data_IF_510961174880
#
_entry.id   IF_510961174880
#
_cell.length_a   1.000
_cell.length_b   1.000
_cell.length_c   1.000
_cell.angle_alpha   90.00
_cell.angle_beta   90.00
_cell.angle_gamma   90.00
#
_symmetry.space_group_name_H-M   'P 1'
#
loop_
_entity.id
_entity.type
_entity.pdbx_description
1 polymer ?
#
# COMPACT_ATOMS: atom_id res chain seq x y z
N UNK A 1 3.65 -2.69 26.71
CA UNK A 1 3.28 -1.09 25.39
C UNK A 1 2.35 0.11 26.14
N UNK A 2 2.71 1.05 25.86
CA UNK A 2 1.74 1.85 26.59
C UNK A 2 0.31 2.36 25.99
N UNK A 3 -0.73 1.28 26.17
CA UNK A 3 -1.63 1.74 25.00
C UNK A 3 -2.68 2.87 24.76
N UNK A 4 -1.77 3.90 26.00
CA UNK A 4 -2.61 5.03 25.66
C UNK A 4 -1.60 5.94 24.64
N UNK A 5 -0.48 5.99 24.59
CA UNK A 5 0.47 6.20 23.38
C UNK A 5 -0.02 5.82 21.91
N UNK A 6 -0.79 4.63 22.05
CA UNK A 6 -1.05 4.18 20.56
C UNK A 6 -2.09 4.71 20.34
N UNK A 7 -3.22 4.82 21.14
CA UNK A 7 -4.71 5.16 20.75
C UNK A 7 -4.42 6.96 20.89
N UNK A 8 -3.33 7.71 21.25
CA UNK A 8 -3.65 9.01 21.23
C UNK A 8 -2.82 8.99 19.12
N UNK A 9 -2.03 8.18 19.16
CA UNK A 9 -1.15 8.59 17.81
C UNK A 9 -2.13 8.35 16.66
N UNK A 10 -3.21 7.48 16.96
CA UNK A 10 -4.24 6.90 15.73
C UNK A 10 -5.07 7.86 15.84
N UNK A 11 -5.62 8.38 17.05
CA UNK A 11 -6.77 9.45 17.30
C UNK A 11 -6.16 10.85 16.60
N UNK A 12 -4.70 11.32 16.56
CA UNK A 12 -4.39 12.29 16.44
C UNK A 12 -3.94 12.05 14.74
N UNK A 13 -3.67 11.32 14.05
CA UNK A 13 -3.30 11.02 13.13
C UNK A 13 -3.96 11.65 11.89
N UNK A 14 -5.67 10.73 11.80
CA UNK A 14 -6.75 12.17 11.42
C UNK A 14 -7.39 13.18 11.82
N UNK A 15 -7.21 13.32 12.82
CA UNK A 15 -7.50 15.14 13.26
C UNK A 15 -7.26 15.92 12.36
N UNK A 16 -6.28 16.23 11.60
CA UNK A 16 -6.27 16.91 10.78
C UNK A 16 -7.46 17.06 9.93
N UNK A 17 -7.20 15.73 8.66
CA UNK A 17 -8.47 15.10 7.92
C UNK A 17 -9.83 15.53 8.65
N UNK A 18 -10.15 15.27 9.43
CA UNK A 18 -11.74 15.74 10.11
C UNK A 18 -11.81 16.84 10.48
N UNK A 19 -10.77 17.89 10.27
CA UNK A 19 -11.20 19.25 10.73
C UNK A 19 -11.58 19.81 9.40
N UNK A 20 -10.28 19.36 8.00
CA UNK A 20 -10.53 19.44 6.96
C UNK A 20 -11.90 18.91 5.93
N UNK A 21 -12.38 18.20 6.86
CA UNK A 21 -14.03 17.23 6.23
C UNK A 21 -15.38 18.25 6.66
N UNK A 22 -15.05 19.08 8.21
CA UNK A 22 -15.70 19.83 8.42
C UNK A 22 -15.81 21.14 8.19
N UNK A 23 -14.72 21.47 7.30
CA UNK A 23 -14.57 22.54 6.90
C UNK A 23 -15.21 22.52 5.25
N UNK A 24 -15.78 21.33 4.58
CA UNK A 24 -16.48 21.60 3.99
C UNK A 24 -15.09 20.63 2.50
N UNK A 25 -14.34 20.60 2.58
CA UNK A 25 -13.09 20.02 1.84
C UNK A 25 -12.80 18.29 1.95
N UNK A 26 -14.04 17.53 1.73
CA UNK A 26 -13.65 16.45 1.49
C UNK A 26 -12.57 15.83 0.68
N UNK A 27 -12.49 15.71 0.00
CA UNK A 27 -11.47 15.54 -0.78
C UNK A 27 -9.66 16.09 -0.74
N UNK A 28 -9.82 16.97 -0.19
CA UNK A 28 -8.17 17.41 0.19
C UNK A 28 -8.37 16.42 2.01
N UNK A 29 -9.34 16.61 2.55
CA UNK A 29 -9.21 15.56 3.81
C UNK A 29 -8.93 14.71 3.56
N UNK A 30 -9.05 13.53 2.23
CA UNK A 30 -9.10 12.14 2.43
C UNK A 30 -7.11 12.09 1.71
N UNK A 31 -6.82 13.54 0.45
CA UNK A 31 -5.70 13.20 0.34
C UNK A 31 -4.65 13.27 1.87
N UNK A 32 -4.84 14.55 2.77
CA UNK A 32 -4.50 15.10 3.75
C UNK A 32 -4.27 13.37 4.63
N UNK A 33 -5.41 12.84 4.92
CA UNK A 33 -5.34 11.61 5.62
C UNK A 33 -4.70 10.40 5.34
N UNK A 34 -4.82 10.05 3.70
CA UNK A 34 -4.10 9.42 3.11
C UNK A 34 -2.87 9.62 3.52
N UNK A 35 -2.14 10.58 2.89
CA UNK A 35 -0.62 11.38 3.34
C UNK A 35 -0.02 10.89 4.82
N UNK A 36 -1.00 11.11 5.91
CA UNK A 36 -1.19 10.83 6.90
C UNK A 36 -0.34 9.91 7.32
N UNK A 37 -1.32 8.80 6.83
CA UNK A 37 -1.61 7.31 7.25
C UNK A 37 -0.49 6.22 6.65
N UNK A 38 -0.05 6.44 5.49
CA UNK A 38 1.22 6.48 4.43
C UNK A 38 2.52 6.30 4.82
N UNK A 39 2.53 7.72 5.60
CA UNK A 39 3.68 8.60 6.15
C UNK A 39 4.06 8.24 7.50
N UNK A 40 3.23 7.77 8.42
CA UNK A 40 2.88 7.27 9.82
C UNK A 40 3.91 5.98 9.33
N UNK A 41 3.12 4.95 8.37
CA UNK A 41 2.99 3.63 8.38
C UNK A 41 4.36 3.61 8.38
N UNK A 42 5.27 4.10 6.81
CA UNK A 42 7.11 4.62 6.52
C UNK A 42 7.76 5.09 7.83
N UNK A 43 7.07 5.85 8.43
CA UNK A 43 8.08 6.38 9.53
C UNK A 43 8.36 5.48 11.07
N UNK A 44 6.80 4.28 11.07
CA UNK A 44 7.16 3.02 12.03
C UNK A 44 8.25 2.13 11.46
N UNK A 45 8.38 1.74 10.21
CA UNK A 45 9.01 0.98 9.40
C UNK A 45 10.30 1.38 9.14
N UNK A 46 10.50 2.43 9.13
CA UNK A 46 11.89 3.11 8.22
C UNK A 46 12.37 4.21 9.20
N UNK A 47 13.89 4.80 9.06
CA UNK A 47 14.64 6.35 9.73
C UNK A 47 13.38 7.05 9.17
N UNK A 48 12.68 8.18 9.42
CA UNK A 48 11.65 8.78 9.01
C UNK A 48 12.77 9.39 8.50
N UNK A 49 12.65 9.77 7.20
CA UNK A 49 13.19 10.44 5.90
C UNK A 49 12.21 11.57 5.43
N UNK A 50 12.11 12.78 5.97
CA UNK A 50 11.41 14.05 5.39
C UNK A 50 11.21 13.96 4.13
N UNK A 51 12.63 13.40 2.77
CA UNK A 51 12.23 13.26 1.43
C UNK A 51 11.34 11.77 0.66
N UNK A 52 11.40 11.25 1.78
CA UNK A 52 10.18 10.21 1.53
C UNK A 52 8.55 10.63 1.40
N UNK A 53 8.42 12.31 2.12
CA UNK A 53 7.13 12.64 2.29
C UNK A 53 7.00 13.62 1.06
N UNK A 54 8.09 14.24 0.23
CA UNK A 54 8.11 14.61 -0.57
C UNK A 54 7.86 14.25 -1.68
N UNK A 55 8.53 12.77 -1.85
CA UNK A 55 8.32 11.53 -2.90
C UNK A 55 6.90 11.39 -3.19
N UNK A 56 6.48 10.73 -1.89
CA UNK A 56 5.31 10.03 -1.82
C UNK A 56 4.40 11.18 -2.55
N UNK A 57 4.14 12.70 -2.17
CA UNK A 57 3.55 13.92 -2.25
C UNK A 57 3.63 13.89 -4.10
N UNK A 58 4.97 14.26 -4.78
CA UNK A 58 5.15 14.39 -6.09
C UNK A 58 4.81 12.76 -6.64
N UNK A 59 5.12 12.25 -6.41
CA UNK A 59 4.56 10.24 -7.18
C UNK A 59 3.16 10.79 -7.39
N UNK A 60 2.11 10.53 -6.34
CA UNK A 60 1.10 10.92 -6.27
C UNK A 60 0.32 12.00 -7.63
N UNK A 61 1.21 13.39 -7.38
CA UNK A 61 0.57 14.55 -8.41
C UNK A 61 1.27 13.93 -9.64
N UNK A 62 2.38 13.37 -9.93
CA UNK A 62 2.53 12.87 -11.12
C UNK A 62 1.33 11.96 -11.92
N UNK A 63 1.15 10.99 -10.82
CA UNK A 63 0.27 10.10 -11.57
C UNK A 63 -1.10 10.52 -11.73
N UNK A 64 -1.58 11.38 -11.17
CA UNK A 64 -2.65 11.87 -11.08
C UNK A 64 -2.70 13.03 -12.53
N UNK A 65 -1.64 13.81 -12.43
CA UNK A 65 -1.80 14.50 -13.85
C UNK A 65 -1.39 13.75 -15.05
N UNK A 66 -0.32 12.28 -15.01
CA UNK A 66 -0.29 11.18 -16.32
C UNK A 66 -1.52 10.52 -16.30
N UNK A 67 -2.85 10.59 -15.17
CA UNK A 67 -3.63 9.55 -15.44
C UNK A 67 -4.16 9.23 -17.01
N UNK A 68 -4.42 10.45 -17.79
CA UNK A 68 -4.56 10.56 -19.00
C UNK A 68 -4.06 9.83 -20.08
N UNK A 69 -2.86 9.79 -19.49
CA UNK A 69 -1.80 9.42 -20.78
C UNK A 69 -1.16 7.58 -20.24
N UNK A 70 -1.73 7.00 -20.92
CA UNK A 70 -1.90 5.41 -20.53
C UNK A 70 -0.42 4.60 -20.25
N UNK A 71 0.16 4.96 -21.49
CA UNK A 71 1.52 4.97 -21.06
C UNK A 71 2.85 5.58 -20.16
N UNK A 72 2.09 6.62 -20.15
CA UNK A 72 2.62 7.18 -18.74
C UNK A 72 2.81 7.15 -17.37
N UNK A 73 1.49 6.58 -17.25
CA UNK A 73 1.10 5.95 -16.23
C UNK A 73 1.67 4.57 -16.12
N UNK A 74 1.70 3.80 -16.79
CA UNK A 74 2.35 2.70 -17.13
C UNK A 74 3.75 3.07 -16.44
N UNK A 75 4.53 3.41 -17.42
CA UNK A 75 5.72 4.11 -16.83
C UNK A 75 6.33 4.41 -15.72
N UNK A 76 5.55 5.52 -15.04
CA UNK A 76 5.44 5.73 -13.52
C UNK A 76 5.22 4.65 -12.93
N UNK A 77 4.38 3.92 -12.67
CA UNK A 77 4.04 3.06 -12.02
C UNK A 77 4.80 1.49 -12.05
N UNK A 78 5.53 1.11 -13.59
CA UNK A 78 7.03 0.08 -13.11
C UNK A 78 7.98 0.26 -12.85
N UNK A 79 8.60 2.13 -12.79
CA UNK A 79 9.62 2.49 -12.63
C UNK A 79 9.63 2.83 -10.65
N UNK A 80 8.52 3.03 -10.51
CA UNK A 80 8.27 3.07 -8.90
C UNK A 80 8.03 1.58 -8.09
N UNK A 81 7.47 0.83 -9.19
CA UNK A 81 8.04 -0.72 -8.47
C UNK A 81 9.20 -1.47 -8.56
N UNK A 82 9.78 -0.80 -9.68
CA UNK A 82 10.99 -1.49 -9.63
C UNK A 82 12.12 -0.75 -8.71
N UNK A 83 12.02 0.69 -8.51
CA UNK A 83 12.51 1.67 -7.17
C UNK A 83 12.13 0.80 -5.95
N UNK A 84 10.90 0.23 -5.68
CA UNK A 84 10.40 -0.20 -4.40
C UNK A 84 11.51 -1.72 -4.07
N UNK A 85 11.47 -2.29 -5.16
CA UNK A 85 12.49 -3.60 -5.40
C UNK A 85 13.78 -3.19 -4.79
N UNK A 86 14.52 -2.55 -5.44
CA UNK A 86 15.61 -1.97 -5.37
C UNK A 86 16.12 -1.69 -4.02
N UNK A 87 14.89 -0.60 -3.47
CA UNK A 87 15.32 -0.52 -2.27
C UNK A 87 15.23 -1.31 -0.87
N UNK A 88 14.61 -2.47 -1.17
CA UNK A 88 15.07 -3.60 -0.25
C UNK A 88 16.17 -3.82 0.11
N UNK A 89 17.42 -3.80 -1.04
CA UNK A 89 18.67 -4.05 -0.59
C UNK A 89 19.06 -2.75 0.95
N UNK A 90 18.26 -1.81 0.94
CA UNK A 90 18.48 -0.40 1.73
C UNK A 90 17.86 -0.51 2.77
N UNK A 91 16.89 -2.02 2.99
CA UNK A 91 16.04 -1.82 3.96
C UNK A 91 14.86 -1.05 3.79
N UNK A 92 14.21 -0.30 2.82
CA UNK A 92 13.30 0.57 2.61
C UNK A 92 11.99 0.14 1.81
N UNK A 93 12.16 -1.01 1.54
CA UNK A 93 10.68 -1.47 0.88
C UNK A 93 9.69 -1.41 1.26
N UNK A 94 9.45 -1.85 2.63
CA UNK A 94 8.06 -1.49 3.22
C UNK A 94 7.39 0.29 2.69
N UNK A 95 8.83 0.96 3.13
CA UNK A 95 8.47 2.37 3.10
C UNK A 95 8.29 2.92 1.26
N UNK A 96 8.98 2.37 0.82
CA UNK A 96 8.57 2.63 -1.02
C UNK A 96 7.68 1.86 -1.53
N UNK A 97 7.06 1.07 -0.75
CA UNK A 97 5.57 0.21 -0.75
C UNK A 97 4.33 1.36 -1.38
N UNK A 98 4.65 2.52 0.28
CA UNK A 98 3.66 3.78 0.30
C UNK A 98 3.89 4.73 -0.81
N UNK A 99 4.78 4.50 -1.57
CA UNK A 99 4.95 5.68 -2.78
C UNK A 99 4.66 4.75 -3.79
N UNK A 100 4.51 3.56 -4.03
CA UNK A 100 3.60 2.84 -5.03
C UNK A 100 2.44 2.65 -4.76
N UNK A 101 1.50 2.70 -3.82
CA UNK A 101 0.42 3.09 -3.29
C UNK A 101 0.20 4.52 -3.53
N UNK A 102 0.82 5.26 -3.18
CA UNK A 102 0.39 6.94 -3.86
C UNK A 102 0.80 6.83 -5.71
N UNK A 103 1.38 6.17 -5.82
CA UNK A 103 1.46 6.55 -7.35
C UNK A 103 0.16 5.83 -8.12
N UNK A 104 -0.17 4.45 -7.67
CA UNK A 104 -1.34 3.59 -7.91
C UNK A 104 -2.68 4.67 -7.63
N UNK A 105 -2.66 5.23 -6.84
CA UNK A 105 -4.03 5.73 -6.07
C UNK A 105 -4.43 7.03 -7.26
N UNK A 106 -3.02 7.53 -7.46
CA UNK A 106 -3.14 9.02 -8.19
C UNK A 106 -3.63 8.70 -9.70
N UNK A 107 -3.05 7.62 -10.24
CA UNK A 107 -3.23 7.35 -11.16
C UNK A 107 -4.61 6.92 -11.76
N UNK A 108 -5.41 6.49 -11.25
CA UNK A 108 -7.05 6.45 -10.93
C UNK A 108 -8.01 7.55 -10.87
N UNK A 109 -7.26 8.90 -10.62
CA UNK A 109 -7.68 10.18 -10.31
C UNK A 109 -7.33 11.56 -10.98
N UNK A 110 -7.87 11.37 -12.41
CA UNK A 110 -6.87 12.03 -13.37
C UNK A 110 -7.47 13.42 -13.22
N UNK A 111 -6.66 14.78 -13.16
CA UNK A 111 -6.13 15.94 -12.50
C UNK A 111 -5.89 16.67 -13.14
N UNK A 112 -6.25 18.08 -13.35
CA UNK A 112 -5.50 19.23 -13.92
C UNK A 112 -4.44 19.32 -13.23
N UNK A 113 -3.58 20.44 -13.71
CA UNK A 113 -2.07 20.81 -13.30
C UNK A 113 -2.64 21.03 -12.08
N UNK A 114 -3.87 22.36 -11.86
CA UNK A 114 -3.83 22.82 -10.19
C UNK A 114 -4.44 22.30 -9.47
N UNK A 115 -5.40 20.76 -10.02
CA UNK A 115 -6.02 19.77 -9.14
C UNK A 115 -4.79 18.59 -8.44
N UNK A 116 -4.05 18.72 -9.35
CA UNK A 116 -3.06 17.88 -9.22
C UNK A 116 -2.08 18.05 -7.95
N UNK A 117 -1.82 19.40 -8.37
CA UNK A 117 -1.18 20.48 -7.72
C UNK A 117 -1.54 20.50 -5.83
N UNK A 118 -2.84 20.84 -6.38
CA UNK A 118 -3.63 21.40 -4.84
C UNK A 118 -3.90 19.37 -3.97
N UNK A 119 -4.08 18.50 -4.65
CA UNK A 119 -4.00 17.44 -4.31
C UNK A 119 -2.71 16.86 -3.29
N UNK A 120 -1.55 17.07 -4.28
CA UNK A 120 0.04 16.61 -3.86
C UNK A 120 -0.03 17.94 -3.25
N UNK A 121 0.27 18.99 -2.65
CA UNK A 121 0.52 19.70 -1.48
C UNK A 121 -0.63 18.97 -0.37
N UNK A 122 -1.74 18.90 -0.96
CA UNK A 122 -2.70 17.98 0.54
C UNK A 122 -2.24 16.86 1.28
N UNK A 123 -1.77 15.74 0.53
CA UNK A 123 -1.09 14.83 0.50
C UNK A 123 0.22 15.12 1.30
N UNK A 124 1.15 16.28 1.28
CA UNK A 124 2.62 16.40 1.38
C UNK A 124 2.12 16.69 3.01
N UNK A 125 1.26 17.73 3.15
CA UNK A 125 0.73 18.24 4.39
C UNK A 125 0.45 17.17 5.30
N UNK A 126 -0.38 16.10 4.88
CA UNK A 126 -0.71 14.64 5.72
C UNK A 126 0.93 14.01 6.20
N UNK A 127 1.45 13.69 4.91
CA UNK A 127 3.30 13.44 5.12
C UNK A 127 3.94 13.36 6.55
N UNK A 128 3.90 15.00 6.22
CA UNK A 128 4.83 15.86 7.24
C UNK A 128 4.14 15.67 8.38
N UNK A 129 3.36 15.68 8.89
CA UNK A 129 2.14 15.68 9.69
C UNK A 129 2.16 13.80 10.57
N UNK A 130 2.30 13.23 9.73
CA UNK A 130 2.53 11.64 9.79
C UNK A 130 3.73 11.20 10.24
N UNK A 131 4.89 12.05 9.99
CA UNK A 131 6.10 11.52 10.15
C UNK A 131 6.40 12.64 11.55
N UNK A 132 5.64 14.02 11.61
CA UNK A 132 5.85 14.10 12.99
C UNK A 132 5.03 13.94 13.82
N UNK A 133 3.82 13.12 14.15
CA UNK A 133 3.41 12.00 14.95
C UNK A 133 4.86 10.84 15.04
N UNK A 134 5.24 10.28 14.53
CA UNK A 134 6.21 9.22 14.48
C UNK A 134 7.21 9.65 15.54
N UNK A 135 7.60 10.86 15.31
CA UNK A 135 8.90 11.30 15.91
C UNK A 135 8.41 11.90 17.41
N UNK A 136 7.04 12.34 17.38
CA UNK A 136 6.55 12.76 18.75
C UNK A 136 5.73 11.97 20.15
N UNK A 137 5.10 11.19 18.82
CA UNK A 137 4.21 10.81 20.00
C UNK A 137 4.46 8.95 19.90
N UNK A 138 5.18 8.22 18.86
CA UNK A 138 5.49 7.47 18.51
C UNK A 138 6.76 6.10 18.36
N UNK A 139 7.69 7.50 18.65
CA UNK A 139 9.03 6.89 18.62
C UNK A 139 9.39 5.43 19.06
N UNK A 140 8.68 5.49 20.29
CA UNK A 140 8.91 3.73 20.54
C UNK A 140 8.66 2.36 19.89
N UNK A 141 7.38 2.97 18.83
CA UNK A 141 7.21 2.24 17.64
C UNK A 141 8.05 1.56 16.55
N UNK A 142 8.67 2.44 16.38
CA UNK A 142 9.77 2.23 15.10
C UNK A 142 10.29 0.82 14.76
N UNK A 143 10.31 0.56 14.29
CA UNK A 143 11.17 -1.19 13.96
C UNK A 143 12.41 -0.87 13.36
N UNK A 144 13.04 -1.76 13.16
CA UNK A 144 14.60 -1.43 12.31
C UNK A 144 13.79 -2.11 10.91
N UNK A 145 14.63 -1.36 9.68
CA UNK A 145 14.90 -1.76 8.84
C UNK A 145 15.26 -3.00 8.29
N UNK A 146 14.91 -3.84 7.48
CA UNK A 146 15.35 -5.22 7.32
C UNK A 146 15.84 -5.50 5.80
N UNK A 147 17.46 -5.15 5.60
CA UNK A 147 17.90 -5.04 4.47
C UNK A 147 17.92 -6.52 3.53
N UNK A 148 17.88 -6.81 2.37
CA UNK A 148 17.84 -7.90 1.65
C UNK A 148 19.52 -7.89 1.06
N UNK A 149 20.02 -8.99 0.32
CA UNK A 149 21.32 -9.01 -0.84
C UNK A 149 20.56 -8.07 -1.89
N UNK A 150 21.92 -7.60 -2.27
CA UNK A 150 21.71 -6.73 -3.13
C UNK A 150 21.49 -6.95 -5.08
N UNK A 151 21.97 -8.46 -4.80
CA UNK A 151 21.34 -9.44 -6.47
C UNK A 151 20.17 -10.00 -6.06
N UNK A 152 19.47 -10.23 -4.76
CA UNK A 152 18.13 -10.52 -4.16
C UNK A 152 17.11 -9.33 -4.57
N UNK A 153 17.63 -8.03 -4.12
CA UNK A 153 17.38 -6.86 -4.41
C UNK A 153 16.78 -6.69 -5.79
N UNK A 154 17.49 -6.69 -7.04
CA UNK A 154 17.45 -6.50 -8.04
C UNK A 154 16.72 -7.89 -8.76
N UNK A 155 16.99 -8.91 -8.60
CA UNK A 155 15.37 -9.76 -9.22
C UNK A 155 14.41 -8.97 -8.43
N UNK A 156 14.39 -9.19 -7.32
CA UNK A 156 13.12 -8.62 -7.03
C UNK A 156 12.18 -7.17 -7.46
N UNK A 157 13.19 -6.74 -7.89
CA UNK A 157 12.80 -5.22 -8.38
C UNK A 157 12.23 -5.87 -9.84
N UNK A 158 13.11 -6.71 -10.29
CA UNK A 158 12.38 -6.92 -11.85
C UNK A 158 11.28 -7.68 -12.09
N UNK A 159 11.25 -8.33 -10.86
CA UNK A 159 9.89 -8.94 -10.54
C UNK A 159 9.69 -7.96 -10.47
N UNK A 160 8.73 -7.38 -9.29
CA UNK A 160 8.13 -6.53 -9.06
C UNK A 160 7.68 -5.60 -9.68
N UNK A 161 8.36 -5.15 -10.74
CA UNK A 161 7.86 -4.67 -11.58
C UNK A 161 6.87 -5.08 -12.65
N UNK A 162 7.64 -6.42 -13.20
CA UNK A 162 6.89 -7.60 -14.47
C UNK A 162 5.41 -7.98 -13.63
N UNK A 163 5.38 -8.07 -12.69
CA UNK A 163 3.91 -8.30 -11.72
C UNK A 163 3.46 -7.13 -11.70
N UNK A 164 4.06 -5.90 -11.31
CA UNK A 164 3.04 -4.94 -11.24
C UNK A 164 1.88 -4.16 -12.85
N UNK A 165 3.18 -4.58 -13.71
CA UNK A 165 2.41 -4.20 -15.37
C UNK A 165 1.96 -5.63 -15.67
N UNK A 166 1.85 -6.23 -15.35
CA UNK A 166 0.96 -7.64 -15.71
C UNK A 166 -0.59 -7.37 -15.05
N UNK A 167 -0.20 -6.46 -14.06
CA UNK A 167 -1.44 -6.38 -12.89
C UNK A 167 -1.85 -5.19 -13.79
N UNK A 168 -1.37 -4.14 -14.22
CA UNK A 168 -2.13 -2.95 -14.64
C UNK A 168 -2.46 -3.28 -16.21
N UNK A 169 -2.01 -4.61 -16.70
CA UNK A 169 -2.25 -4.30 -18.10
C UNK A 169 -3.16 -5.39 -17.77
N UNK A 170 -3.76 -6.20 -17.13
CA UNK A 170 -5.23 -6.98 -17.15
C UNK A 170 -6.44 -6.41 -16.48
N UNK A 171 -5.92 -5.08 -16.13
CA UNK A 171 -6.78 -3.84 -15.30
C UNK A 171 -7.56 -3.19 -16.73
N UNK A 172 -6.63 -3.10 -17.74
CA UNK A 172 -7.14 -2.72 -19.20
C UNK A 172 -7.61 -3.75 -20.05
N UNK A 173 -7.27 -4.73 -20.01
CA UNK A 173 -7.81 -5.79 -20.77
C UNK A 173 -9.00 -6.31 -20.23
N UNK A 174 -9.12 -6.36 -19.03
CA UNK A 174 -10.32 -7.04 -18.49
C UNK A 174 -11.43 -5.30 -18.16
N UNK A 175 -11.35 -4.49 -18.29
CA UNK A 175 -12.13 -3.36 -18.29
C UNK A 175 -12.61 -2.83 -16.98
N UNK A 176 -11.33 -3.11 -16.25
CA UNK A 176 -11.83 -3.03 -14.46
C UNK A 176 -11.50 -1.79 -13.84
N UNK A 177 -12.42 -0.86 -13.73
CA UNK A 177 -12.50 0.54 -13.69
C UNK A 177 -12.47 0.50 -12.26
N UNK A 178 -11.18 1.59 -11.87
CA UNK A 178 -10.71 2.42 -10.34
C UNK A 178 -10.18 0.49 -9.89
N UNK A 179 -9.32 0.06 -10.72
CA UNK A 179 -8.94 -1.42 -9.80
C UNK A 179 -7.52 -0.91 -9.43
N UNK A 180 -7.23 0.08 -8.80
CA UNK A 180 -5.51 0.69 -8.23
C UNK A 180 -5.31 -0.58 -7.19
N UNK A 181 -6.29 -1.07 -6.62
CA UNK A 181 -5.91 -2.48 -5.75
C UNK A 181 -5.61 -3.57 -6.00
N UNK A 182 -5.73 -3.63 -7.68
CA UNK A 182 -4.87 -5.11 -8.14
C UNK A 182 -3.61 -4.87 -8.24
N UNK A 183 -2.91 -4.01 -8.70
CA UNK A 183 -1.42 -3.56 -9.01
C UNK A 183 -0.91 -3.88 -7.23
N UNK A 184 -1.03 -2.95 -6.47
CA UNK A 184 -1.05 -2.81 -4.97
C UNK A 184 -1.52 -4.23 -4.19
N UNK A 185 -2.03 -4.52 -4.57
CA UNK A 185 -2.22 -6.44 -3.54
C UNK A 185 -1.29 -7.30 -4.51
N UNK A 186 -0.93 -7.18 -6.34
CA UNK A 186 0.22 -8.24 -6.23
C UNK A 186 1.54 -7.46 -6.18
N UNK A 187 1.94 -6.18 -5.49
CA UNK A 187 2.99 -5.92 -5.00
C UNK A 187 2.99 -5.76 -3.52
N UNK A 188 1.87 -6.15 -2.95
CA UNK A 188 1.73 -6.68 -1.32
C UNK A 188 2.12 -8.21 -0.94
N UNK A 189 1.51 -8.81 -1.80
CA UNK A 189 1.74 -10.35 -2.07
C UNK A 189 2.90 -10.90 -2.83
N UNK A 190 3.42 -10.26 -3.65
CA UNK A 190 4.72 -10.67 -4.29
C UNK A 190 6.03 -10.07 -3.53
N UNK A 191 6.61 -10.27 -2.32
CA UNK A 191 7.33 -10.17 -1.15
C UNK A 191 8.45 -10.99 -1.18
N UNK A 192 9.80 -11.03 -1.48
CA UNK A 192 10.48 -11.99 -1.66
C UNK A 192 11.10 -13.24 -0.58
N UNK A 193 10.76 -12.35 0.36
CA UNK A 193 10.80 -13.17 1.81
C UNK A 193 9.76 -13.81 2.49
N UNK A 194 8.62 -13.74 1.66
CA UNK A 194 7.53 -14.50 1.76
C UNK A 194 7.58 -15.96 1.15
N UNK A 195 8.68 -16.19 0.42
CA UNK A 195 8.80 -17.68 -0.38
C UNK A 195 9.36 -18.92 0.51
N UNK A 196 9.43 -18.17 1.77
CA UNK A 196 10.37 -19.34 2.07
C UNK A 196 9.30 -20.78 2.78
N UNK A 197 8.53 -20.44 2.90
CA UNK A 197 6.95 -21.99 3.08
C UNK A 197 5.96 -21.72 2.02
N UNK A 198 5.58 -22.55 1.60
CA UNK A 198 4.11 -22.50 0.68
C UNK A 198 2.76 -21.78 1.93
N UNK A 199 3.22 -22.60 3.56
CA UNK A 199 2.11 -22.44 4.50
C UNK A 199 2.04 -20.69 4.76
N UNK A 200 3.26 -20.32 4.82
CA UNK A 200 3.29 -18.72 4.81
C UNK A 200 2.81 -18.21 3.85
N UNK A 201 2.98 -18.65 2.27
CA UNK A 201 1.89 -18.08 1.00
C UNK A 201 0.88 -18.01 1.37
N UNK A 202 -0.13 -19.43 1.76
CA UNK A 202 -1.52 -19.70 1.84
C UNK A 202 -1.48 -18.75 3.01
N UNK A 203 -0.93 -18.64 4.25
CA UNK A 203 -1.66 -17.46 5.25
C UNK A 203 -1.82 -16.13 4.69
N UNK A 204 -0.96 -16.00 4.53
CA UNK A 204 -0.92 -14.09 4.00
C UNK A 204 -1.70 -14.06 2.68
N UNK A 205 -2.01 -15.14 1.88
CA UNK A 205 -3.16 -14.96 0.91
C UNK A 205 -4.67 -14.95 1.38
N UNK A 206 -4.81 -15.87 2.91
CA UNK A 206 -5.93 -16.00 3.52
C UNK A 206 -5.80 -14.98 4.05
N UNK A 207 -5.15 -14.12 4.98
CA UNK A 207 -5.09 -12.53 5.77
C UNK A 207 -5.36 -11.91 4.74
N UNK A 208 -4.96 -10.97 3.71
CA UNK A 208 -4.97 -10.44 2.61
C UNK A 208 -7.12 -10.57 2.10
N UNK A 209 -7.37 -11.84 1.82
CA UNK A 209 -8.47 -12.05 1.55
C UNK A 209 -9.54 -11.62 2.61
N UNK A 210 -9.44 -12.30 3.47
CA UNK A 210 -10.32 -11.86 5.08
C UNK A 210 -10.05 -10.06 5.14
N UNK A 211 -8.90 -9.37 5.03
CA UNK A 211 -8.68 -8.15 4.84
C UNK A 211 -9.47 -7.34 4.30
N UNK A 212 -9.75 -7.90 2.76
CA UNK A 212 -10.48 -7.67 1.63
C UNK A 212 -12.03 -7.38 2.44
N UNK A 213 -12.33 -8.76 2.34
CA UNK A 213 -14.04 -9.07 3.32
C UNK A 213 -14.44 -8.42 4.05
N UNK A 214 -13.47 -7.90 5.52
CA UNK A 214 -13.55 -7.00 6.30
C UNK A 214 -14.14 -5.75 5.91
N UNK A 215 -13.10 -5.14 4.98
CA UNK A 215 -12.95 -3.77 4.05
C UNK A 215 -14.40 -3.26 3.67
N UNK A 216 -14.81 -4.62 2.58
CA UNK A 216 -16.54 -4.76 1.81
C UNK A 216 -17.66 -4.88 3.02
N UNK A 217 -17.36 -5.50 4.30
CA UNK A 217 -18.50 -5.72 5.15
C UNK A 217 -18.68 -4.21 5.96
N UNK A 218 -17.03 -3.64 6.18
CA UNK A 218 -17.40 -2.39 6.43
C UNK A 218 -18.27 -1.50 5.76
N UNK A 219 -17.66 -1.41 4.52
CA UNK A 219 -18.04 -0.46 3.85
C UNK A 219 -19.28 -0.42 3.09
N UNK A 220 -20.39 -1.69 3.03
CA UNK A 220 -21.13 -2.20 2.68
C UNK A 220 -22.17 -1.84 3.88
N UNK A 221 -22.13 -2.29 4.99
CA UNK A 221 -22.61 -1.80 6.16
C UNK A 221 -22.86 -0.35 7.11
N UNK A 222 -22.04 0.02 6.18
CA UNK A 222 -21.79 1.45 6.77
C UNK A 222 -21.93 2.74 5.79
N UNK A 223 -23.17 3.52 5.60
CA UNK A 223 -23.31 4.16 4.13
C UNK A 223 -23.13 5.85 4.09
N UNK A 224 -22.97 5.93 5.90
CA UNK A 224 -22.34 7.26 5.88
C UNK A 224 -20.78 7.67 5.84
N UNK A 225 -19.89 8.28 5.14
CA UNK A 225 -18.87 9.13 5.11
C UNK A 225 -17.81 9.08 6.33
N UNK A 226 -18.79 9.24 7.44
CA UNK A 226 -18.07 10.13 8.50
C UNK A 226 -17.94 8.85 9.44
N UNK A 227 -18.93 7.48 9.53
CA UNK A 227 -19.17 6.39 10.11
C UNK A 227 -18.04 5.73 9.91
N UNK A 228 -18.05 5.57 8.10
CA UNK A 228 -16.50 5.36 7.46
C UNK A 228 -15.13 5.47 8.36
N UNK A 229 -14.94 6.78 8.35
CA UNK A 229 -13.55 7.73 8.69
C UNK A 229 -13.39 7.13 9.71
N UNK A 230 -14.59 6.79 10.84
CA UNK A 230 -14.76 6.33 12.22
C UNK A 230 -13.83 4.77 12.31
N UNK A 231 -14.70 3.84 11.44
CA UNK A 231 -14.10 3.02 11.13
C UNK A 231 -12.71 2.86 10.94
N UNK A 232 -11.94 3.41 9.81
CA UNK A 232 -10.79 3.58 9.45
C UNK A 232 -10.11 3.72 10.73
N UNK A 233 -10.64 4.79 11.60
CA UNK A 233 -9.83 5.29 12.48
C UNK A 233 -9.68 3.88 13.98
N UNK A 234 -10.44 3.58 14.08
CA UNK A 234 -10.80 2.19 14.44
C UNK A 234 -9.89 1.07 14.22
N UNK A 235 -9.89 0.50 13.26
CA UNK A 235 -8.96 -0.45 12.25
C UNK A 235 -7.59 0.17 12.55
N UNK A 236 -7.52 1.88 12.05
CA UNK A 236 -6.01 1.99 12.72
C UNK A 236 -5.92 1.89 14.21
N UNK A 237 -6.23 2.14 14.96
CA UNK A 237 -6.02 1.89 16.57
C UNK A 237 -5.48 0.29 16.48
N UNK A 238 -6.47 -0.86 16.38
CA UNK A 238 -6.40 -2.21 16.29
C UNK A 238 -4.71 -2.18 15.39
N UNK A 239 -5.06 -1.81 14.38
CA UNK A 239 -3.45 -2.02 13.30
C UNK A 239 -2.00 -1.47 14.59
N UNK A 240 -2.06 -0.46 14.97
CA UNK A 240 -1.40 0.18 16.34
C UNK A 240 -1.06 -0.47 17.48
N UNK A 241 -2.25 -0.89 17.86
CA UNK A 241 -1.60 -2.04 19.56
C UNK A 241 -2.05 -3.45 18.87
N UNK A 242 -2.22 -4.33 18.17
CA UNK A 242 -1.62 -5.38 17.91
C UNK A 242 -0.56 -5.93 16.39
N UNK A 243 -0.52 -4.99 15.72
CA UNK A 243 0.05 -5.03 14.47
C UNK A 243 1.66 -4.99 14.81
N UNK A 244 2.38 -4.86 15.80
CA UNK A 244 3.86 -4.50 16.37
C UNK A 244 4.71 -5.61 15.97
N UNK A 245 4.40 -7.01 16.45
CA UNK A 245 5.03 -8.09 16.24
C UNK A 245 4.70 -9.19 15.09
N UNK A 246 3.36 -8.58 14.37
CA UNK A 246 3.26 -9.78 12.98
C UNK A 246 2.70 -8.65 11.99
N UNK A 247 3.69 -9.42 11.40
CA UNK A 247 3.58 -8.84 9.83
C UNK A 247 2.62 -9.04 9.07
N UNK A 248 1.54 -10.06 9.43
CA UNK A 248 0.53 -10.65 8.96
C UNK A 248 -1.00 -9.93 9.85
N UNK A 249 -0.85 -9.54 11.05
CA UNK A 249 -1.38 -8.69 11.80
C UNK A 249 -1.91 -7.61 11.02
N UNK A 250 -0.30 -6.43 10.36
CA UNK A 250 -0.15 -4.95 9.89
C UNK A 250 -1.02 -5.00 8.56
N UNK A 251 -0.75 -6.19 7.68
CA UNK A 251 -1.49 -5.91 6.40
C UNK A 251 -2.09 -6.34 6.59
N UNK A 252 -3.51 -7.32 7.63
CA UNK A 252 -4.79 -7.11 7.53
C UNK A 252 -5.18 -6.14 8.00
N UNK A 253 -4.99 -5.41 8.54
CA UNK A 253 -5.38 -4.43 9.00
C UNK A 253 -5.28 -2.79 8.42
N UNK A 254 -4.07 -2.76 8.10
CA UNK A 254 -3.93 -1.93 7.07
C UNK A 254 -4.70 -1.83 5.74
N UNK A 255 -4.81 -3.14 5.33
CA UNK A 255 -5.92 -2.89 4.13
C UNK A 255 -7.44 -2.29 4.18
N UNK A 256 -8.35 -2.59 5.26
CA UNK A 256 -9.53 -2.04 5.39
C UNK A 256 -9.10 -0.73 5.55
N UNK A 257 -7.98 -0.31 6.12
CA UNK A 257 -8.32 1.65 6.56
C UNK A 257 -7.73 2.42 5.17
N UNK A 258 -6.53 1.38 4.26
CA UNK A 258 -6.52 2.05 3.11
C UNK A 258 -8.26 2.25 2.46
N UNK A 259 -8.31 0.89 2.27
CA UNK A 259 -9.73 0.81 1.39
C UNK A 259 -11.05 1.90 2.10
N UNK A 260 -11.19 1.86 2.84
CA UNK A 260 -12.34 3.04 3.54
C UNK A 260 -11.90 4.76 3.16
N UNK A 261 -10.57 4.80 3.16
CA UNK A 261 -9.96 5.83 2.99
C UNK A 261 -10.31 6.39 1.65
N UNK A 262 -9.83 5.56 0.85
CA UNK A 262 -9.56 6.25 -0.88
C UNK A 262 -11.23 5.77 -1.30
N UNK A 263 -11.93 4.80 -1.13
CA UNK A 263 -13.40 4.31 -1.61
C UNK A 263 -14.47 5.31 -0.97
N UNK A 264 -13.89 5.66 0.63
CA UNK A 264 -15.08 6.83 1.34
C UNK A 264 -15.58 7.77 0.52
N UNK A 265 -15.00 8.41 -0.77
CA UNK A 265 -15.97 9.27 -1.29
C UNK A 265 -16.36 9.31 -2.77
N UNK A 266 -16.13 7.84 -3.00
CA UNK A 266 -16.17 7.41 -4.44
C UNK A 266 -17.69 6.56 -4.29
N UNK A 267 -18.28 6.18 -5.47
CA UNK A 267 -19.26 4.68 -5.66
C UNK A 267 -18.86 3.60 -6.23
N UNK A 268 -18.05 3.01 -5.34
CA UNK A 268 -16.90 1.77 -5.63
C UNK A 268 -18.12 0.69 -5.32
N UNK A 269 -18.17 -0.24 -6.60
CA UNK A 269 -18.93 -1.47 -6.26
C UNK A 269 -18.09 -2.26 -5.57
N UNK A 270 -18.30 -2.78 -4.35
CA UNK A 270 -17.87 -3.50 -3.80
C UNK A 270 -17.24 -5.11 -4.25
N UNK A 271 -17.81 -5.68 -5.36
CA UNK A 271 -17.56 -6.04 -6.11
C UNK A 271 -15.54 -6.28 -6.75
N UNK A 272 -15.22 -5.16 -6.59
CA UNK A 272 -14.31 -5.22 -8.05
C UNK A 272 -12.50 -4.87 -6.78
N UNK A 273 -13.22 -4.84 -5.77
CA UNK A 273 -11.56 -5.21 -4.63
C UNK A 273 -11.54 -6.55 -4.24
N UNK A 274 -12.99 -7.72 -4.31
CA UNK A 274 -13.13 -8.78 -4.63
C UNK A 274 -12.26 -9.60 -5.27
N UNK A 275 -12.98 -9.17 -7.11
CA UNK A 275 -11.83 -9.46 -7.80
C UNK A 275 -10.78 -9.43 -7.94
N UNK A 276 -10.44 -7.78 -7.77
CA UNK A 276 -8.62 -7.00 -7.74
C UNK A 276 -7.94 -8.44 -6.91
N UNK A 277 -8.68 -8.35 -5.78
CA UNK A 277 -7.72 -9.37 -4.50
C UNK A 277 -7.84 -11.02 -5.18
N UNK A 278 -8.54 -11.32 -6.11
CA UNK A 278 -8.51 -12.97 -6.68
C UNK A 278 -7.77 -12.75 -7.63
N UNK A 279 -7.94 -12.31 -8.70
CA UNK A 279 -6.49 -11.59 -10.04
C UNK A 279 -5.35 -11.40 -9.58
N UNK A 280 -4.91 -10.55 -8.73
CA UNK A 280 -3.74 -10.21 -7.86
C UNK A 280 -3.12 -12.08 -7.18
N UNK A 281 -4.10 -12.61 -6.69
CA UNK A 281 -3.76 -14.10 -6.02
C UNK A 281 -3.05 -14.46 -7.14
N UNK A 282 -4.32 -15.02 -8.29
CA UNK A 282 -3.91 -15.66 -9.90
C UNK A 282 -2.32 -15.22 -9.90
N UNK A 283 -2.34 -13.79 -10.09
CA UNK A 283 -0.72 -13.53 -11.35
C UNK A 283 0.26 -13.97 -10.28
N UNK A 284 -0.19 -13.53 -8.67
CA UNK A 284 1.27 -13.79 -8.04
C UNK A 284 1.40 -15.69 -7.84
N UNK A 285 0.65 -16.06 -7.77
CA UNK A 285 0.72 -17.92 -7.51
C UNK A 285 1.32 -18.09 -8.87
N UNK A 286 0.68 -17.73 -10.10
CA UNK A 286 1.12 -18.33 -11.51
C UNK A 286 2.80 -17.95 -11.76
N UNK A 287 3.10 -16.29 -11.28
CA UNK A 287 4.54 -15.97 -11.32
C UNK A 287 5.78 -17.14 -10.44
N UNK A 288 5.19 -17.32 -9.17
CA UNK A 288 5.51 -18.13 -8.37
C UNK A 288 5.76 -19.33 -8.57
N UNK A 289 4.78 -20.06 -9.66
CA UNK A 289 4.90 -21.62 -9.85
C UNK A 289 5.67 -21.41 -11.01
N UNK A 290 6.07 -20.81 -11.87
CA UNK A 290 6.61 -20.20 -13.20
C UNK A 290 7.90 -20.39 -13.07
N UNK A 291 7.89 -19.38 -12.21
CA UNK A 291 9.40 -19.08 -11.64
C UNK A 291 10.36 -20.08 -10.94
N UNK A 292 9.68 -21.03 -10.39
CA UNK A 292 9.93 -22.33 -9.70
C UNK A 292 10.18 -22.98 -10.54
N UNK A 293 9.34 -23.48 -11.79
CA UNK A 293 9.25 -24.39 -12.33
C UNK A 293 10.76 -24.36 -13.62
N UNK A 294 10.85 -22.78 -13.90
CA UNK A 294 12.42 -22.17 -14.52
C UNK A 294 13.51 -22.30 -14.04
N UNK A 295 13.58 -21.43 -12.65
CA UNK A 295 14.95 -22.52 -11.75
C UNK A 295 14.98 -23.90 -11.30
N UNK A 296 14.15 -25.13 -11.30
CA UNK A 296 13.90 -26.34 -11.70
C UNK A 296 14.24 -27.06 -12.79
N UNK A 297 14.11 -26.36 -14.07
CA UNK A 297 14.49 -26.57 -15.27
C UNK A 297 16.14 -26.07 -15.55
N UNK A 298 16.56 -25.08 -15.08
CA UNK A 298 17.69 -24.30 -15.38
C UNK A 298 18.78 -24.93 -14.75
N UNK A 299 18.30 -25.08 -13.02
CA UNK A 299 19.24 -25.65 -11.77
C UNK A 299 18.56 -26.98 -10.68
N UNK A 300 18.65 -28.14 -11.88
CA UNK A 300 18.13 -29.13 -10.83
C UNK A 300 18.66 -29.17 -9.63
N UNK A 301 20.12 -28.95 -9.60
CA UNK A 301 20.74 -29.15 -8.28
C UNK A 301 20.58 -28.04 -7.02
N UNK A 302 19.87 -26.91 -7.50
CA UNK A 302 19.35 -26.03 -6.41
C UNK A 302 18.12 -26.61 -6.04
N UNK A 303 17.31 -27.54 -6.39
CA UNK A 303 15.97 -27.63 -5.95
C UNK A 303 15.89 -28.55 -4.67
N UNK A 304 17.10 -29.42 -4.08
CA UNK A 304 17.29 -29.59 -2.51
C UNK A 304 17.97 -28.66 -1.57
N UNK A 305 18.30 -27.75 -2.02
CA UNK A 305 18.70 -26.68 -0.77
C UNK A 305 16.97 -26.01 -0.48
N UNK A 306 16.28 -25.80 -0.93
CA UNK A 306 14.94 -24.67 -0.67
C UNK A 306 14.14 -25.65 0.22
N UNK A 307 14.55 -26.75 0.73
CA UNK A 307 13.23 -28.12 1.32
C UNK A 307 14.17 -28.32 3.05
N UNK A 308 15.21 -27.83 2.88
CA UNK A 308 15.65 -27.90 4.30
C UNK A 308 15.15 -27.19 5.36
#
# INVERSE_FOLDING_TARGET
MNHRVTALAALLLLLPAAVIYQMGYPDLARDVALGAVLAFHLGLLARPLAPFGFLIAGVYAAAALTAGFTDGVAALIVATAAATGAGSSLGYHRGLLAVLAAALIGSFEPATAAVAASRGFAMFAGCLYGLLLVRTVARGLVSRPVAVHSRTALSYSVLLAVLVLVAWLTIHAAGLEQAWWLPLTVAALGQPWLQSTPGKAVARLATALAATLLALAVFDAIAEPALRAAAAAALLLAFLALGRDRAEVQDFLLTPVLVLLVAGGTDYSSGVYLEGTLLAFAIVSTFTVLGKWVLWTLRPDVGHVVSA
#
